data_IF_662842362196
#
_entry.id   IF_662842362196
#
_cell.length_a   1.000
_cell.length_b   1.000
_cell.length_c   1.000
_cell.angle_alpha   90.00
_cell.angle_beta   90.00
_cell.angle_gamma   90.00
#
_symmetry.space_group_name_H-M   'P 1'
#
loop_
_entity.id
_entity.type
_entity.pdbx_description
1 polymer ?
#
# COMPACT_ATOMS: atom_id res chain seq x y z
N UNK A 1 15.49 8.65 -2.31
CA UNK A 1 15.14 10.04 -2.69
C UNK A 1 13.95 9.37 -4.51
N UNK A 2 14.00 8.07 -4.72
CA UNK A 2 12.84 7.45 -5.71
C UNK A 2 11.51 7.70 -5.02
N UNK A 3 11.41 7.06 -3.63
CA UNK A 3 10.17 6.67 -3.21
C UNK A 3 9.22 7.69 -2.65
N UNK A 4 9.80 8.84 -2.24
CA UNK A 4 9.37 9.87 -1.94
C UNK A 4 8.76 10.78 -3.36
N UNK A 5 9.22 10.54 -4.41
CA UNK A 5 8.67 11.57 -5.57
C UNK A 5 8.10 10.61 -5.89
N UNK A 6 7.79 9.17 -6.00
CA UNK A 6 6.96 8.61 -6.13
C UNK A 6 5.41 8.83 -5.44
N UNK A 7 5.51 9.28 -4.08
CA UNK A 7 4.26 9.39 -2.94
C UNK A 7 4.04 10.94 -3.71
N UNK A 8 5.02 11.61 -3.57
CA UNK A 8 4.68 13.19 -4.29
C UNK A 8 3.66 12.90 -5.36
N UNK A 9 4.05 12.15 -6.40
CA UNK A 9 3.47 11.58 -7.65
C UNK A 9 1.76 11.85 -7.74
N UNK A 10 1.63 10.94 -6.50
CA UNK A 10 0.66 9.64 -6.06
C UNK A 10 -0.22 10.81 -5.35
N UNK A 11 0.10 11.43 -4.55
CA UNK A 11 -0.87 12.85 -3.75
C UNK A 11 -0.75 13.76 -4.83
N UNK A 12 -0.52 14.10 -6.07
CA UNK A 12 -1.02 14.73 -6.88
C UNK A 12 -2.32 14.74 -7.66
N UNK A 13 -1.97 13.19 -7.85
CA UNK A 13 -3.22 12.76 -8.78
C UNK A 13 -3.81 12.30 -7.47
N UNK A 14 -4.27 12.11 -6.71
CA UNK A 14 -4.87 11.79 -5.92
C UNK A 14 -6.01 13.14 -5.43
N UNK A 15 -5.38 14.39 -5.34
CA UNK A 15 -5.57 15.91 -4.92
C UNK A 15 -6.82 15.94 -6.54
N UNK A 16 -6.69 15.23 -7.63
CA UNK A 16 -7.42 15.28 -8.56
C UNK A 16 -8.63 14.49 -9.04
N UNK A 17 -8.06 13.39 -8.40
CA UNK A 17 -8.89 11.82 -8.84
C UNK A 17 -9.25 10.91 -7.01
N UNK A 18 -10.53 11.09 -6.57
CA UNK A 18 -10.69 10.31 -5.74
C UNK A 18 -10.95 8.91 -5.71
N UNK A 19 -10.86 8.02 -7.08
CA UNK A 19 -10.99 6.94 -7.30
C UNK A 19 -9.32 6.45 -7.25
N UNK A 20 -8.35 6.91 -7.13
CA UNK A 20 -6.87 6.40 -7.06
C UNK A 20 -6.91 5.31 -6.23
N UNK A 21 -6.47 4.31 -6.23
CA UNK A 21 -5.89 3.11 -5.42
C UNK A 21 -4.23 3.02 -5.78
N UNK A 22 -3.73 2.64 -4.30
CA UNK A 22 -1.98 2.49 -4.56
C UNK A 22 -1.94 0.61 -4.30
N UNK A 23 -1.41 0.12 -5.19
CA UNK A 23 -1.03 -1.39 -5.30
C UNK A 23 0.54 -1.19 -4.88
N UNK A 24 1.21 -2.20 -4.01
CA UNK A 24 2.13 -2.17 -3.12
C UNK A 24 3.02 -3.99 -3.89
N UNK A 25 3.77 -4.05 -4.66
CA UNK A 25 4.09 -5.30 -5.16
C UNK A 25 5.05 -5.34 -4.28
N UNK A 26 5.21 -6.83 -4.88
CA UNK A 26 6.59 -7.63 -4.33
C UNK A 26 7.18 -7.73 -2.73
N UNK A 27 6.03 -7.71 -2.10
CA UNK A 27 5.93 -7.49 -0.57
C UNK A 27 6.08 -9.03 0.07
N UNK A 28 7.46 -8.98 0.21
CA UNK A 28 7.82 -10.49 1.05
C UNK A 28 7.34 -10.87 2.43
N UNK A 29 7.66 -9.43 3.08
CA UNK A 29 6.87 -9.71 5.10
C UNK A 29 6.10 -8.62 5.53
N UNK A 30 5.37 -8.62 6.48
CA UNK A 30 4.74 -7.85 7.23
C UNK A 30 5.32 -7.10 7.54
N UNK A 31 6.25 -7.09 8.11
CA UNK A 31 6.97 -5.68 8.75
C UNK A 31 7.20 -4.52 7.73
N UNK A 32 7.96 -5.34 6.44
CA UNK A 32 8.06 -4.24 4.89
C UNK A 32 6.83 -3.76 4.59
N UNK A 33 5.97 -4.54 4.68
CA UNK A 33 4.85 -3.72 4.73
C UNK A 33 3.96 -2.62 5.67
N UNK A 34 4.30 -2.97 6.32
CA UNK A 34 4.02 -2.10 7.66
C UNK A 34 4.89 -0.78 7.61
N UNK A 35 6.17 -1.35 7.19
CA UNK A 35 7.05 0.19 7.24
C UNK A 35 6.58 0.77 5.78
N UNK A 36 6.32 0.42 4.62
CA UNK A 36 6.09 1.02 3.44
C UNK A 36 4.55 1.69 3.67
N UNK A 37 3.45 1.09 4.60
CA UNK A 37 2.41 2.30 4.74
C UNK A 37 2.78 3.02 5.65
N UNK A 38 3.19 2.94 6.48
CA UNK A 38 3.97 4.16 7.64
C UNK A 38 4.79 5.22 6.84
N UNK A 39 5.64 5.08 6.10
CA UNK A 39 6.19 5.82 5.15
C UNK A 39 4.97 6.59 4.38
N UNK A 40 4.38 6.16 3.68
CA UNK A 40 3.16 6.83 3.13
C UNK A 40 2.31 7.39 4.28
N UNK A 41 1.97 6.94 4.58
CA UNK A 41 0.92 7.69 6.11
C UNK A 41 1.97 9.25 6.61
N UNK A 42 3.26 9.11 6.70
CA UNK A 42 3.93 9.77 6.92
C UNK A 42 4.11 11.20 5.73
N UNK A 43 3.66 10.40 4.61
CA UNK A 43 3.74 11.52 3.43
C UNK A 43 2.73 12.20 3.37
N UNK A 44 1.73 11.68 3.93
CA UNK A 44 0.18 12.24 3.84
C UNK A 44 -0.31 11.55 2.84
N UNK A 45 -0.21 10.28 2.70
CA UNK A 45 -1.12 9.28 2.17
C UNK A 45 -1.45 8.43 3.12
N UNK A 46 -2.54 8.64 3.83
CA UNK A 46 -2.75 7.54 4.74
C UNK A 46 -4.33 6.80 3.98
N UNK A 47 -4.65 6.11 4.57
CA UNK A 47 -5.74 5.28 4.00
C UNK A 47 -6.95 5.85 4.77
N UNK A 48 -7.62 5.49 3.78
CA UNK A 48 -9.18 6.41 3.84
C UNK A 48 -10.25 5.78 3.26
N UNK A 49 -11.92 6.04 3.56
CA UNK A 49 -12.86 5.71 2.55
C UNK A 49 -12.88 5.31 1.53
N UNK A 50 -11.98 6.50 0.82
CA UNK A 50 -11.66 7.02 -0.43
C UNK A 50 -9.84 6.62 -1.16
N UNK A 51 -9.56 6.07 -0.23
CA UNK A 51 -8.14 5.86 -0.32
C UNK A 51 -7.60 4.38 0.20
N UNK A 52 -8.18 3.64 -0.98
CA UNK A 52 -7.72 2.32 -0.49
C UNK A 52 -6.06 1.10 -1.09
N UNK A 53 -5.60 0.87 0.00
CA UNK A 53 -4.21 0.23 -0.39
C UNK A 53 -4.45 -1.25 -0.69
N UNK A 54 -3.93 -1.21 -1.71
CA UNK A 54 -3.57 -3.14 -2.01
C UNK A 54 -2.18 -3.60 -2.21
N UNK A 55 -2.65 -4.66 -1.72
CA UNK A 55 -0.84 -5.14 -1.95
C UNK A 55 -1.25 -6.37 -2.98
N UNK A 56 0.13 -6.55 -3.80
CA UNK A 56 0.33 -7.74 -4.66
C UNK A 56 0.52 -8.94 -4.17
N UNK A 57 0.11 -9.94 -4.64
CA UNK A 57 0.27 -11.61 -4.06
C UNK A 57 1.18 -12.21 -4.13
N UNK A 58 2.14 -11.73 -4.68
CA UNK A 58 2.94 -12.55 -6.24
C UNK A 58 3.71 -14.18 -5.15
N UNK A 59 4.24 -13.56 -4.00
CA UNK A 59 4.86 -14.60 -3.59
C UNK A 59 4.02 -15.49 -2.77
N UNK A 60 4.79 -17.55 -2.83
CA UNK A 60 4.06 -17.99 -2.33
C UNK A 60 3.45 -17.92 -0.54
N UNK A 61 4.67 -17.59 -0.05
CA UNK A 61 4.62 -17.33 1.65
C UNK A 61 3.31 -16.46 1.88
N UNK A 62 3.08 -15.61 0.71
CA UNK A 62 2.20 -14.37 1.08
C UNK A 62 0.70 -15.27 1.15
N UNK A 63 0.39 -16.29 0.95
CA UNK A 63 -1.09 -16.78 0.81
C UNK A 63 -0.92 -17.47 2.33
N UNK A 64 -0.17 -17.90 2.60
CA UNK A 64 0.49 -19.15 4.11
C UNK A 64 0.10 -17.68 4.80
N UNK A 65 0.24 -16.24 5.18
CA UNK A 65 0.41 -15.47 6.34
C UNK A 65 -0.76 -14.27 6.09
N UNK A 66 -1.51 -14.66 4.81
CA UNK A 66 -2.86 -13.35 4.16
C UNK A 66 -3.29 -12.64 5.57
N UNK A 67 -3.78 -13.61 6.47
CA UNK A 67 -4.56 -12.90 7.71
C UNK A 67 -3.74 -11.53 8.10
N UNK A 68 -2.27 -11.80 8.16
CA UNK A 68 -1.49 -11.21 9.44
C UNK A 68 -1.25 -9.49 8.01
N UNK A 69 -1.12 -9.66 6.51
CA UNK A 69 -1.35 -8.69 5.80
C UNK A 69 -2.02 -7.63 5.85
N UNK A 70 -3.80 -8.36 6.14
CA UNK A 70 -4.76 -8.09 6.50
C UNK A 70 -5.01 -6.85 7.69
N UNK A 71 -3.71 -7.27 8.58
CA UNK A 71 -4.24 -7.01 9.99
C UNK A 71 -3.48 -5.47 9.60
N UNK A 72 -2.34 -5.24 9.06
CA UNK A 72 -1.55 -4.32 8.73
C UNK A 72 -1.98 -3.47 8.37
N UNK A 73 -3.51 -3.60 7.66
CA UNK A 73 -4.53 -2.46 6.59
C UNK A 73 -4.19 -2.29 5.74
N UNK A 74 -4.25 -3.10 5.13
CA UNK A 74 -4.72 -3.30 3.12
C UNK A 74 -5.87 -3.52 2.94
N UNK A 75 -6.87 -3.13 2.25
CA UNK A 75 -7.82 -3.05 1.87
C UNK A 75 -8.41 -4.26 0.92
N UNK A 76 -7.05 -4.91 0.43
CA UNK A 76 -7.58 -5.74 -0.28
C UNK A 76 -6.05 -6.89 -1.27
N UNK A 77 -6.05 -7.62 -1.49
CA UNK A 77 -5.15 -8.25 -2.14
C UNK A 77 -4.93 -8.66 -3.80
N UNK A 78 -3.96 -8.42 -4.68
CA UNK A 78 -4.56 -9.04 -6.02
C UNK A 78 -3.94 -10.20 -5.97
N UNK A 79 -4.08 -10.95 -6.79
CA UNK A 79 -3.00 -12.11 -7.15
C UNK A 79 -2.83 -12.31 -8.70
#
# INVERSE_FOLDING_TARGET
>A
MSFTLEIEAIRKVRGKYKNLRVMIPFVRTVDELARTVKIMESEGLKRSQDFKIWMMAEVPSNFIILEKFLEVGIDGISI
#
